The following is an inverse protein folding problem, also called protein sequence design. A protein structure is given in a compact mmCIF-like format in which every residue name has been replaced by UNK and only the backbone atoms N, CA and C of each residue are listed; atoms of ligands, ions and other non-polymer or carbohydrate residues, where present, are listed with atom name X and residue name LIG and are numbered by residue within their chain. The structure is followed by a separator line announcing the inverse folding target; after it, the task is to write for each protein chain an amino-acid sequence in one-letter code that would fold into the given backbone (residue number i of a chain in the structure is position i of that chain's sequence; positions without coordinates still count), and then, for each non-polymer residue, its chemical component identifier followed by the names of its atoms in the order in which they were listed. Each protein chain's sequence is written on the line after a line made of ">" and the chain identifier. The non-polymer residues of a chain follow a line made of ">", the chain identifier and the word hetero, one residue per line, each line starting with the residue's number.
data_IF_493297733425
#
_entry.id   IF_493297733425
#
_cell.length_a   1.000
_cell.length_b   1.000
_cell.length_c   1.000
_cell.angle_alpha   90.00
_cell.angle_beta   90.00
_cell.angle_gamma   90.00
#
_symmetry.space_group_name_H-M   'P 1'
#
loop_
_entity.id
_entity.type
_entity.pdbx_description
1 polymer ?
#
# COMPACT_ATOMS: atom_id res chain seq x y z
N UNK A 1 15.72 1.40 1.27
CA UNK A 1 15.13 0.13 1.98
C UNK A 1 13.60 1.14 2.25
N UNK A 2 12.79 0.43 2.17
CA UNK A 2 10.91 1.22 2.32
C UNK A 2 10.90 1.94 3.12
N UNK A 3 12.54 2.04 4.38
CA UNK A 3 12.24 2.95 5.55
C UNK A 3 12.41 4.04 4.76
N UNK A 4 13.17 4.30 3.52
CA UNK A 4 13.10 5.55 2.97
C UNK A 4 12.38 6.31 2.73
N UNK A 5 11.61 5.73 2.42
CA UNK A 5 9.92 5.95 1.82
C UNK A 5 9.60 7.39 2.39
N UNK A 6 9.18 8.49 2.33
CA UNK A 6 8.24 9.34 2.66
C UNK A 6 7.07 8.48 3.09
N UNK A 7 6.50 8.18 2.09
CA UNK A 7 5.14 7.59 2.33
C UNK A 7 4.96 6.30 2.96
N UNK A 8 6.18 5.36 3.09
CA UNK A 8 6.47 4.38 4.05
C UNK A 8 6.32 5.33 5.61
N UNK A 9 6.59 6.27 5.44
CA UNK A 9 7.37 6.80 7.29
C UNK A 9 5.50 7.44 7.80
N UNK A 10 5.00 8.24 6.60
CA UNK A 10 3.90 8.46 7.04
C UNK A 10 2.45 7.76 7.02
N UNK A 11 2.79 6.20 6.55
CA UNK A 11 1.87 5.74 7.12
C UNK A 11 2.23 4.45 8.38
N UNK A 12 3.45 4.49 8.79
CA UNK A 12 4.24 3.76 10.00
C UNK A 12 3.82 4.71 10.96
N UNK A 13 4.16 5.73 10.99
CA UNK A 13 3.57 7.12 11.83
C UNK A 13 2.29 6.94 12.09
N UNK A 14 0.88 7.05 11.54
CA UNK A 14 -0.49 6.66 11.51
C UNK A 14 -0.63 5.62 11.88
N UNK A 15 -0.45 4.50 11.66
CA UNK A 15 -0.49 2.95 11.53
C UNK A 15 0.31 1.75 11.67
N UNK A 16 0.98 2.43 12.73
CA UNK A 16 2.40 1.26 13.28
C UNK A 16 2.21 -0.09 12.46
N UNK A 17 1.24 -0.52 13.06
CA UNK A 17 0.87 -2.24 13.13
C UNK A 17 0.89 -2.83 11.55
N UNK A 18 0.07 -1.37 10.51
CA UNK A 18 0.50 -1.44 8.84
C UNK A 18 1.77 -1.72 8.67
N UNK A 19 2.51 -0.33 8.66
CA UNK A 19 3.80 0.27 9.01
C UNK A 19 4.57 -1.68 9.03
N UNK A 20 4.50 -2.32 9.93
CA UNK A 20 5.36 -3.60 10.37
C UNK A 20 5.32 -4.41 9.33
N UNK A 21 3.63 -4.63 8.78
CA UNK A 21 3.48 -5.33 7.81
C UNK A 21 4.24 -5.48 6.36
N UNK A 22 4.05 -3.63 6.18
CA UNK A 22 4.57 -3.12 4.88
C UNK A 22 5.99 -3.49 4.81
N UNK A 23 6.84 -3.60 6.29
CA UNK A 23 8.47 -3.88 6.16
C UNK A 23 8.40 -5.38 5.78
N UNK A 24 7.94 -6.17 6.61
CA UNK A 24 7.85 -7.61 6.27
C UNK A 24 7.34 -7.98 4.61
N UNK A 25 6.67 -7.52 4.08
CA UNK A 25 5.96 -8.29 3.06
C UNK A 25 6.93 -6.95 1.83
N UNK A 26 7.66 -6.17 1.79
CA UNK A 26 8.55 -5.54 0.90
C UNK A 26 8.79 -6.22 -0.09
N UNK A 27 8.83 -6.49 -1.40
CA UNK A 27 9.56 -7.18 -2.38
C UNK A 27 8.84 -8.58 -2.41
N UNK A 28 7.45 -8.74 -1.44
CA UNK A 28 6.97 -10.23 -1.72
C UNK A 28 5.74 -9.91 -2.16
N UNK A 29 5.35 -10.87 -3.05
CA UNK A 29 3.28 -10.66 -3.71
C UNK A 29 2.65 -10.43 -2.32
N UNK A 30 2.68 -10.80 -1.13
CA UNK A 30 1.94 -10.26 -0.02
C UNK A 30 1.70 -9.06 0.06
N UNK A 31 2.70 -8.37 0.00
CA UNK A 31 2.46 -6.48 -0.05
C UNK A 31 1.81 -5.79 -0.99
N UNK A 32 1.44 -6.80 -2.41
CA UNK A 32 0.56 -6.69 -3.08
C UNK A 32 -0.99 -6.68 -2.92
N UNK A 33 -0.98 -7.90 -2.06
CA UNK A 33 -2.56 -8.25 -1.41
C UNK A 33 -2.65 -6.92 -0.13
N UNK A 34 -1.55 -6.95 0.32
CA UNK A 34 -1.86 -6.01 1.59
C UNK A 34 -2.16 -4.60 1.06
N UNK A 35 -1.72 -3.90 -0.17
CA UNK A 35 -2.22 -2.92 -0.65
C UNK A 35 -3.52 -2.51 -1.22
N UNK A 36 -3.87 -3.96 -1.81
CA UNK A 36 -4.95 -3.76 -2.20
C UNK A 36 -6.24 -3.90 -1.33
N UNK A 37 -6.11 -4.94 -0.44
CA UNK A 37 -6.86 -4.98 0.94
C UNK A 37 -6.98 -3.61 1.73
N UNK A 38 -5.87 -2.57 1.84
CA UNK A 38 -5.96 -1.48 2.09
C UNK A 38 -7.17 -0.29 1.32
N UNK A 39 -6.67 -0.04 0.23
CA UNK A 39 -7.03 0.53 -0.75
C UNK A 39 -8.67 0.48 -0.94
N UNK A 40 -9.18 -0.96 -0.52
CA UNK A 40 -10.33 -1.29 -1.05
C UNK A 40 -11.09 -1.91 0.24
N UNK A 41 -10.75 -1.24 1.33
CA UNK A 41 -11.49 -1.64 2.38
C UNK A 41 -12.44 -3.04 2.82
N UNK A 42 -11.74 -3.74 2.31
CA UNK A 42 -12.23 -5.00 2.65
C UNK A 42 -12.60 -5.79 4.11
N UNK A 43 -13.08 -4.58 5.03
CA UNK A 43 -12.77 -5.07 6.56
C UNK A 43 -14.55 -5.00 7.10
N UNK A 44 -15.00 -6.53 7.38
CA UNK A 44 -16.36 -6.45 7.77
C UNK A 44 -16.88 -5.79 8.79
N UNK A 45 -15.91 -4.72 9.41
CA UNK A 45 -16.29 -3.59 10.58
C UNK A 45 -16.28 -2.34 9.72
N UNK A 46 -17.70 -1.31 10.25
CA UNK A 46 -17.30 0.31 9.96
C UNK A 46 -16.00 0.59 10.79
N UNK A 47 -15.22 1.15 9.72
CA UNK A 47 -13.82 1.83 10.51
C UNK A 47 -13.95 3.25 9.64
N UNK A 48 -13.63 3.99 10.70
CA UNK A 48 -13.79 5.40 10.09
C UNK A 48 -12.11 5.12 9.12
N UNK A 49 -12.52 5.38 7.71
CA UNK A 49 -11.50 5.29 6.60
C UNK A 49 -10.39 6.06 7.08
N UNK A 50 -9.36 5.98 6.30
CA UNK A 50 -8.05 6.63 6.10
C UNK A 50 -8.20 7.87 5.82
N UNK A 51 -7.38 8.30 6.69
CA UNK A 51 -7.10 9.85 6.64
C UNK A 51 -6.84 9.98 5.02
N UNK A 52 -6.83 11.53 4.08
CA UNK A 52 -6.47 11.55 2.88
C UNK A 52 -4.98 11.32 2.40
N UNK A 53 -4.23 11.85 3.54
CA UNK A 53 -2.65 11.83 3.39
C UNK A 53 -2.46 10.52 3.67
N UNK A 54 -2.95 9.70 4.53
CA UNK A 54 -2.61 8.23 4.59
C UNK A 54 -2.96 7.35 3.33
N UNK A 55 -3.99 7.68 3.13
CA UNK A 55 -4.69 7.09 1.60
C UNK A 55 -3.64 7.49 0.07
N UNK A 56 -3.50 8.29 0.24
CA UNK A 56 -2.36 9.13 -0.80
C UNK A 56 -1.17 8.32 -0.88
N UNK A 57 -0.69 8.19 0.76
CA UNK A 57 0.86 7.52 1.04
C UNK A 57 0.85 5.66 0.76
N UNK A 58 -0.52 5.67 1.27
CA UNK A 58 -0.53 3.98 0.60
C UNK A 58 -0.71 3.66 -1.24
N UNK A 59 -1.12 4.42 -1.79
CA UNK A 59 -1.24 4.56 -3.23
C UNK A 59 -0.15 5.10 -3.79
N UNK A 60 0.82 6.19 -3.61
CA UNK A 60 1.85 6.40 -4.00
C UNK A 60 3.19 5.00 -3.91
N UNK A 61 2.98 4.25 -2.36
CA UNK A 61 3.54 3.20 -1.76
C UNK A 61 3.80 2.02 -2.82
N UNK A 62 2.67 1.95 -3.64
CA UNK A 62 2.03 0.59 -4.03
C UNK A 62 2.35 0.94 -5.50
N UNK A 63 2.73 2.19 -6.03
CA UNK A 63 3.37 2.53 -7.43
C UNK A 63 4.97 2.22 -7.03
N UNK A 64 5.16 2.81 -5.68
CA UNK A 64 6.68 2.73 -5.87
C UNK A 64 7.36 1.37 -6.15
N UNK A 65 6.57 0.21 -5.37
CA UNK A 65 6.61 -1.07 -4.86
C UNK A 65 6.62 -1.47 -6.43
N UNK A 66 5.39 -1.28 -6.78
CA UNK A 66 5.19 -1.71 -8.73
C UNK A 66 6.12 -1.57 -9.47
N UNK A 67 6.83 -0.50 -9.66
CA UNK A 67 8.07 0.54 -10.21
C UNK A 67 9.46 -0.82 -10.23
N UNK A 68 9.66 -0.88 -8.42
CA UNK A 68 10.39 -1.97 -8.58
C UNK A 68 10.75 -2.95 -8.47
N UNK A 69 9.34 -3.49 -8.76
CA UNK A 69 9.30 -5.17 -8.84
C UNK A 69 8.08 -5.25 -9.62
N UNK A 70 8.01 -4.95 -10.90
CA UNK A 70 7.07 -4.56 -11.98
C UNK A 70 6.57 -6.61 -11.93
N UNK A 71 7.54 -7.65 -11.67
CA UNK A 71 6.72 -8.84 -12.15
C UNK A 71 6.02 -9.12 -10.85
N UNK A 72 5.67 -8.58 -10.17
CA UNK A 72 4.55 -8.86 -9.02
C UNK A 72 3.87 -7.98 -9.18
N UNK A 73 3.51 -6.59 -9.83
CA UNK A 73 2.64 -5.49 -9.90
C UNK A 73 1.05 -6.53 -10.53
N UNK A 74 0.11 -5.82 -9.83
CA UNK A 74 -1.26 -6.16 -10.63
C UNK A 74 -1.28 -6.12 -11.89
N UNK A 75 -2.16 -7.61 -12.72
CA UNK A 75 -1.87 -6.95 -14.25
C UNK A 75 -3.23 -5.67 -14.04
N UNK A 76 -4.21 -5.91 -13.63
CA UNK A 76 -5.28 -4.86 -13.93
C UNK A 76 -5.07 -3.15 -13.33
N UNK A 77 -4.34 -2.81 -13.31
CA UNK A 77 -4.06 -1.56 -13.33
C UNK A 77 -4.03 -0.26 -14.69
N UNK A 78 -4.29 -1.28 -15.63
CA UNK A 78 -5.02 -1.03 -17.13
C UNK A 78 -5.85 -0.67 -16.94
N UNK A 79 -7.17 -0.64 -16.33
CA UNK A 79 -8.50 -0.21 -16.24
C UNK A 79 -8.58 0.95 -15.56
N UNK A 80 -7.67 1.80 -15.65
CA UNK A 80 -7.90 3.08 -16.90
C UNK A 80 -7.91 3.58 -17.75
N UNK A 81 -8.01 3.24 -18.73
CA UNK A 81 -8.17 3.33 -20.39
C UNK A 81 -9.53 3.47 -20.43
N UNK A 82 -10.40 4.78 -20.00
CA UNK A 82 -11.35 5.85 -19.99
C UNK A 82 -11.27 5.97 -21.93
#
# INVERSE_FOLDING_TARGET
>A
MVEDSIFFKTIDAAFPNIGKKIKLFWGHPEFVALMHELQHDMGERPRAGFPAEVLMAIHELSNDHDAIYPQLARKDANLWHL
#
